data_IF_070509144615
#
_entry.id   IF_070509144615
#
_cell.length_a   1.000
_cell.length_b   1.000
_cell.length_c   1.000
_cell.angle_alpha   90.00
_cell.angle_beta   90.00
_cell.angle_gamma   90.00
#
_symmetry.space_group_name_H-M   'P 1'
#
loop_
_entity.id
_entity.type
_entity.pdbx_description
1 polymer ?
#
# COMPACT_ATOMS: atom_id res chain seq x y z
N UNK A 1 7.00 15.32 -17.57
CA UNK A 1 6.81 15.16 -15.76
C UNK A 1 6.83 13.78 -16.01
N UNK A 2 7.39 13.10 -14.85
CA UNK A 2 7.47 11.88 -15.08
C UNK A 2 5.73 11.36 -14.18
N UNK A 3 5.17 10.59 -14.64
CA UNK A 3 4.06 10.20 -13.26
C UNK A 3 4.83 9.19 -12.83
N UNK A 4 4.51 9.42 -11.33
CA UNK A 4 4.66 8.70 -10.31
C UNK A 4 2.97 8.22 -9.63
N UNK A 5 3.39 6.58 -9.11
CA UNK A 5 2.49 5.96 -8.55
C UNK A 5 2.45 5.48 -7.33
N UNK A 6 1.28 5.65 -6.07
CA UNK A 6 1.66 4.98 -4.70
C UNK A 6 0.86 4.07 -4.88
N UNK A 7 1.26 2.58 -4.04
CA UNK A 7 1.10 1.82 -3.71
C UNK A 7 0.35 1.44 -2.32
N UNK A 8 -0.39 1.29 -2.41
CA UNK A 8 -0.84 1.17 -0.79
C UNK A 8 -1.82 -0.19 -0.51
N UNK A 9 -1.17 -0.99 0.17
CA UNK A 9 -1.36 -2.82 0.43
C UNK A 9 -2.06 -2.21 1.92
N UNK A 10 -3.26 -2.47 2.67
CA UNK A 10 -3.81 -2.49 3.87
C UNK A 10 -4.50 -3.47 4.53
N UNK A 11 -4.53 -3.88 5.66
CA UNK A 11 -4.84 -5.07 6.29
C UNK A 11 -6.43 -4.35 6.08
N UNK A 12 -7.02 -3.36 6.14
CA UNK A 12 -8.17 -2.30 6.40
C UNK A 12 -8.94 -3.50 7.17
N UNK A 13 -9.33 -3.78 8.20
CA UNK A 13 -9.89 -4.68 9.03
C UNK A 13 -10.71 -3.95 10.42
N UNK A 14 -10.95 -3.19 10.15
CA UNK A 14 -11.84 -2.19 9.19
C UNK A 14 -10.84 -1.52 8.85
N UNK A 15 -11.63 -1.09 7.54
CA UNK A 15 -10.78 0.49 6.74
C UNK A 15 -11.25 1.74 8.26
N UNK A 16 -10.92 2.59 7.88
CA UNK A 16 -10.54 3.56 9.33
C UNK A 16 -10.39 5.42 8.55
N UNK A 17 -11.37 6.06 9.44
CA UNK A 17 -10.47 7.33 8.94
C UNK A 17 -9.34 7.65 8.46
N UNK A 18 -8.71 6.95 9.53
CA UNK A 18 -6.82 6.99 9.02
C UNK A 18 -6.52 6.66 7.94
N UNK A 19 -7.28 5.45 7.24
CA UNK A 19 -7.02 5.43 5.68
C UNK A 19 -7.58 6.42 4.78
N UNK A 20 -8.91 6.95 5.38
CA UNK A 20 -9.42 7.99 4.18
C UNK A 20 -8.52 8.97 4.12
N UNK A 21 -7.59 9.51 5.00
CA UNK A 21 -6.67 10.47 5.57
C UNK A 21 -5.48 10.09 4.86
N UNK A 22 -4.94 9.04 4.86
CA UNK A 22 -3.93 8.71 4.15
C UNK A 22 -4.27 8.65 2.44
N UNK A 23 -4.81 7.84 2.42
CA UNK A 23 -6.01 8.19 0.74
C UNK A 23 -5.74 10.04 0.07
N UNK A 24 -6.07 10.14 0.45
CA UNK A 24 -6.43 11.95 0.82
C UNK A 24 -5.45 12.60 0.58
N UNK A 25 -4.29 12.00 1.01
CA UNK A 25 -2.66 12.67 1.35
C UNK A 25 -1.92 12.20 0.47
N UNK A 26 -2.18 11.13 -0.14
CA UNK A 26 -1.24 10.59 -1.09
C UNK A 26 -1.80 11.22 -2.38
N UNK A 27 -2.99 11.40 -2.35
CA UNK A 27 -3.63 11.71 -4.00
C UNK A 27 -2.66 13.45 -3.87
N UNK A 28 -2.18 13.94 -2.62
CA UNK A 28 -2.13 15.22 -3.41
C UNK A 28 -0.39 15.21 -3.69
N UNK A 29 0.57 14.20 -3.39
CA UNK A 29 1.67 13.79 -3.84
C UNK A 29 1.54 13.14 -5.00
N UNK A 30 0.90 12.33 -5.81
CA UNK A 30 1.05 11.06 -6.40
C UNK A 30 0.46 11.54 -7.39
N UNK A 31 0.49 11.20 -9.16
CA UNK A 31 -0.26 11.27 -9.81
C UNK A 31 -1.37 10.43 -9.55
N UNK A 32 -1.22 8.86 -9.36
CA UNK A 32 -2.71 8.24 -9.17
C UNK A 32 -1.85 7.27 -7.72
N UNK A 33 -3.44 6.80 -6.55
CA UNK A 33 -3.06 6.11 -5.55
C UNK A 33 -3.31 5.04 -5.63
N UNK A 34 -3.12 3.73 -5.95
CA UNK A 34 -3.52 2.63 -6.08
C UNK A 34 -3.77 1.89 -4.79
N UNK A 35 -4.78 1.28 -4.25
CA UNK A 35 -5.16 0.41 -3.05
C UNK A 35 -5.87 -0.75 -3.40
N UNK A 36 -5.58 -1.63 -2.10
CA UNK A 36 -5.77 -3.04 -2.28
C UNK A 36 -5.71 -3.18 -0.89
N UNK A 37 -6.40 -4.47 -0.44
CA UNK A 37 -6.42 -5.04 0.74
C UNK A 37 -5.63 -6.36 0.69
N UNK A 38 -4.49 -5.42 1.99
CA UNK A 38 -3.21 -7.15 1.76
C UNK A 38 -3.81 -8.44 2.25
N UNK A 39 -3.22 -9.81 1.73
CA UNK A 39 -3.45 -11.02 1.66
C UNK A 39 -2.40 -11.50 2.70
N UNK A 40 -2.30 -11.02 3.64
CA UNK A 40 -1.07 -11.66 4.90
C UNK A 40 -1.29 -12.88 5.68
N UNK A 41 -1.01 -13.94 5.10
CA UNK A 41 -1.30 -15.25 5.50
C UNK A 41 -0.88 -15.21 7.31
N UNK A 42 0.19 -14.34 7.60
CA UNK A 42 0.15 -14.75 9.38
C UNK A 42 -0.32 -13.79 10.13
N UNK A 43 -0.90 -13.30 9.38
CA UNK A 43 -1.63 -12.38 10.22
C UNK A 43 -3.29 -12.80 10.44
N UNK A 44 -3.60 -12.53 11.48
CA UNK A 44 -4.93 -12.72 12.05
C UNK A 44 -5.65 -11.40 11.62
N UNK A 45 -6.60 -11.95 11.05
CA UNK A 45 -7.79 -11.01 10.65
C UNK A 45 -9.16 -11.23 11.14
N UNK A 46 -10.28 -10.07 11.74
CA UNK A 46 -11.28 -10.33 12.67
C UNK A 46 -12.15 -10.15 11.13
N UNK A 47 -12.22 -9.80 10.11
CA UNK A 47 -13.17 -10.34 9.13
C UNK A 47 -12.33 -10.99 7.33
N UNK A 48 -13.30 -11.48 6.56
CA UNK A 48 -12.91 -12.20 5.65
C UNK A 48 -12.24 -10.69 4.66
N UNK A 49 -11.44 -11.27 3.52
CA UNK A 49 -10.47 -10.31 2.69
C UNK A 49 -11.98 -9.87 1.77
N UNK A 50 -12.88 -10.66 1.46
CA UNK A 50 -14.54 -10.25 0.92
C UNK A 50 -14.73 -9.14 1.38
N UNK A 51 -14.95 -8.78 2.90
CA UNK A 51 -15.76 -7.98 3.43
C UNK A 51 -14.83 -7.04 3.07
N UNK A 52 -13.33 -6.91 3.68
CA UNK A 52 -12.43 -6.22 4.45
C UNK A 52 -12.95 -5.56 2.30
N UNK A 53 -12.14 -5.50 1.15
CA UNK A 53 -12.38 -5.48 0.17
C UNK A 53 -13.31 -4.35 -0.25
N UNK A 54 -14.27 -4.75 0.25
CA UNK A 54 -15.47 -4.19 0.02
C UNK A 54 -15.67 -3.23 0.83
N UNK A 55 -15.45 -3.25 1.86
CA UNK A 55 -15.56 -1.78 2.92
C UNK A 55 -14.51 -0.94 2.31
N UNK A 56 -13.40 -1.13 1.86
CA UNK A 56 -12.18 -0.50 1.49
C UNK A 56 -12.97 0.06 0.19
N UNK A 57 -13.16 -0.32 -0.74
CA UNK A 57 -13.97 0.20 -2.23
C UNK A 57 -14.95 1.21 -1.66
N UNK A 58 -16.13 0.41 -0.87
CA UNK A 58 -16.59 1.55 -0.58
C UNK A 58 -16.09 2.96 -0.12
N UNK A 59 -15.07 2.78 0.92
CA UNK A 59 -14.77 4.14 1.01
C UNK A 59 -14.04 5.18 -0.07
N UNK A 60 -13.23 4.05 -0.70
CA UNK A 60 -12.88 4.88 -1.93
C UNK A 60 -13.70 5.57 -2.96
N UNK A 61 -14.89 4.87 -2.90
CA UNK A 61 -16.25 5.33 -3.82
C UNK A 61 -16.88 6.68 -3.73
N UNK A 62 -16.72 6.57 -2.12
CA UNK A 62 -17.01 7.74 -0.99
C UNK A 62 -16.32 8.92 -1.48
N UNK A 63 -15.46 8.78 -1.57
CA UNK A 63 -14.40 9.91 -1.50
C UNK A 63 -14.36 10.49 -3.07
N UNK A 64 -15.15 9.96 -3.73
CA UNK A 64 -15.02 10.98 -5.10
C UNK A 64 -14.06 11.22 -5.72
N UNK A 65 -12.41 10.79 -5.66
CA UNK A 65 -11.37 11.26 -6.20
C UNK A 65 -11.44 10.43 -7.01
N UNK A 66 -10.62 11.02 -9.00
CA UNK A 66 -10.17 9.77 -9.37
C UNK A 66 -8.83 9.75 -9.83
N UNK A 67 -8.06 10.30 -8.84
CA UNK A 67 -6.77 9.68 -8.26
C UNK A 67 -6.45 8.25 -7.66
N UNK A 68 -7.27 8.30 -6.99
CA UNK A 68 -7.22 7.29 -6.12
C UNK A 68 -8.28 6.08 -6.58
N UNK A 69 -7.78 5.01 -6.76
CA UNK A 69 -7.86 3.67 -7.18
C UNK A 69 -8.17 2.44 -6.62
N UNK A 70 -9.17 1.99 -6.59
CA UNK A 70 -9.43 0.33 -5.75
C UNK A 70 -8.89 -0.83 -6.98
N UNK A 71 -8.10 -1.64 -6.70
CA UNK A 71 -7.79 -3.04 -7.89
C UNK A 71 -7.61 -3.75 -6.57
N UNK A 72 -8.43 -4.80 -6.13
CA UNK A 72 -7.83 -6.08 -5.67
C UNK A 72 -7.27 -7.43 -6.31
N UNK A 73 -7.06 -6.95 -7.70
CA UNK A 73 -6.55 -8.23 -8.49
C UNK A 73 -4.89 -8.14 -8.38
N UNK A 74 -4.43 -7.21 -7.73
CA UNK A 74 -3.25 -6.13 -7.12
C UNK A 74 -2.72 -7.27 -6.09
N UNK A 75 -4.08 -7.39 -4.65
CA UNK A 75 -3.87 -8.35 -3.59
C UNK A 75 -3.26 -9.68 -4.09
N UNK A 76 -2.11 -9.60 -3.43
CA UNK A 76 -1.25 -11.19 -3.37
C UNK A 76 -1.01 -11.88 -1.94
N UNK A 77 -0.47 -12.86 -2.15
CA UNK A 77 0.44 -13.38 -0.58
C UNK A 77 1.69 -12.61 -0.45
N UNK A 78 2.29 -12.31 -1.31
CA UNK A 78 3.86 -11.76 -0.96
C UNK A 78 3.52 -10.06 -2.14
N UNK A 79 4.28 -9.10 -0.80
CA UNK A 79 4.25 -7.62 -1.53
C UNK A 79 5.22 -7.73 -3.04
N UNK A 80 6.31 -8.81 -3.45
CA UNK A 80 7.04 -8.89 -4.37
C UNK A 80 5.86 -9.17 -5.79
N UNK A 81 4.72 -10.55 -5.41
CA UNK A 81 3.52 -10.45 -6.53
C UNK A 81 3.16 -9.25 -6.65
N UNK A 82 2.53 -8.21 -5.72
CA UNK A 82 1.91 -7.41 -6.08
C UNK A 82 2.59 -6.43 -6.47
N UNK A 83 3.52 -6.20 -6.25
CA UNK A 83 4.33 -5.29 -7.11
C UNK A 83 4.33 -5.29 -8.58
N UNK A 84 4.88 -6.68 -8.95
CA UNK A 84 4.25 -7.17 -10.52
C UNK A 84 3.77 -6.94 -11.06
N UNK A 85 2.12 -7.17 -10.62
CA UNK A 85 0.92 -7.08 -10.63
C UNK A 85 0.47 -5.68 -11.13
N UNK A 86 1.03 -4.90 -10.58
CA UNK A 86 0.68 -3.52 -10.32
C UNK A 86 1.22 -3.10 -11.63
N UNK A 87 2.46 -3.32 -11.93
CA UNK A 87 3.46 -2.67 -12.99
C UNK A 87 2.77 -2.85 -14.59
N UNK A 88 2.78 -4.75 -14.34
CA UNK A 88 1.84 -5.02 -15.46
C UNK A 88 0.28 -4.84 -15.80
N UNK A 89 -0.54 -3.99 -14.84
CA UNK A 89 -1.49 -3.89 -15.07
C UNK A 89 -1.37 -2.09 -15.70
N UNK A 90 -0.69 -1.08 -14.55
CA UNK A 90 -0.43 0.20 -14.71
C UNK A 90 0.60 0.17 -15.35
N UNK A 91 0.90 1.30 -16.48
CA UNK A 91 2.32 1.80 -16.79
C UNK A 91 2.59 3.03 -16.00
N UNK A 92 3.89 3.25 -15.87
CA UNK A 92 3.92 4.11 -15.34
C UNK A 92 5.59 4.32 -14.96
N UNK A 93 6.40 5.55 -14.64
CA UNK A 93 7.88 5.36 -14.70
C UNK A 93 8.62 5.08 -13.41
N UNK A 94 7.71 5.76 -12.14
CA UNK A 94 7.96 5.45 -10.50
C UNK A 94 6.49 4.90 -9.84
N UNK A 95 7.25 4.01 -9.06
CA UNK A 95 6.28 3.27 -7.97
C UNK A 95 6.78 3.17 -6.71
N UNK A 96 6.02 4.19 -5.71
CA UNK A 96 6.31 4.17 -4.60
C UNK A 96 5.39 3.31 -3.71
N UNK A 97 6.11 2.33 -2.60
CA UNK A 97 5.45 1.38 -2.00
C UNK A 97 4.88 1.64 -1.07
N UNK A 98 4.14 2.34 -0.02
CA UNK A 98 3.83 2.78 1.38
C UNK A 98 3.04 1.90 1.97
N UNK A 99 4.32 1.96 3.20
CA UNK A 99 4.08 1.14 4.15
C UNK A 99 3.56 2.01 5.60
N UNK A 100 3.26 1.66 6.67
CA UNK A 100 3.14 2.35 7.97
C UNK A 100 4.78 2.23 9.04
N UNK A 101 4.73 2.82 9.80
CA UNK A 101 6.32 3.00 10.04
C UNK A 101 6.34 1.50 11.12
N UNK A 102 5.50 0.97 11.73
CA UNK A 102 5.13 0.15 12.58
C UNK A 102 5.77 -1.47 11.84
N UNK A 103 5.81 -1.37 10.50
CA UNK A 103 6.25 -2.24 9.23
C UNK A 103 7.98 -2.61 8.63
N UNK A 104 8.33 -1.81 9.26
CA UNK A 104 9.75 -1.31 8.62
C UNK A 104 10.79 -2.18 9.51
N UNK A 105 9.65 -2.76 10.60
CA UNK A 105 11.27 -4.15 10.74
C UNK A 105 10.90 -5.29 9.89
N UNK A 106 9.87 -5.48 9.80
CA UNK A 106 9.13 -6.76 9.20
C UNK A 106 9.42 -6.55 7.51
N UNK A 107 9.44 -5.83 6.58
CA UNK A 107 10.11 -5.29 5.17
C UNK A 107 11.34 -6.23 4.84
N UNK A 108 12.28 -6.47 6.30
CA UNK A 108 13.62 -7.02 5.32
C UNK A 108 13.62 -8.36 5.20
N UNK A 109 12.48 -8.94 6.10
CA UNK A 109 12.27 -10.18 6.19
C UNK A 109 11.43 -11.07 4.73
N UNK A 110 10.60 -9.96 4.23
CA UNK A 110 9.57 -10.06 2.97
C UNK A 110 9.95 -11.03 1.46
N UNK A 111 9.91 -11.76 1.24
CA UNK A 111 10.22 -12.70 0.26
C UNK A 111 10.42 -11.39 -0.77
N UNK A 112 11.84 -12.19 -1.36
CA UNK A 112 12.56 -11.35 -2.51
C UNK A 112 12.86 -9.91 -2.34
N UNK A 113 12.58 -9.33 -0.97
CA UNK A 113 13.21 -8.13 -0.53
C UNK A 113 14.04 -7.41 -1.61
N UNK A 114 15.53 -8.60 -1.69
CA UNK A 114 16.31 -7.42 -2.74
C UNK A 114 16.05 -7.55 -4.16
N UNK A 115 14.79 -7.77 -4.30
CA UNK A 115 14.23 -8.06 -5.85
C UNK A 115 13.37 -6.58 -5.54
N UNK A 116 12.82 -6.17 -4.71
CA UNK A 116 11.45 -5.23 -3.98
C UNK A 116 12.08 -4.00 -4.24
N UNK A 117 13.42 -3.64 -3.47
CA UNK A 117 14.15 -2.71 -3.43
C UNK A 117 14.99 -2.31 -4.83
N UNK A 118 14.54 -3.23 -5.27
CA UNK A 118 15.27 -2.80 -7.03
C UNK A 118 14.25 -1.96 -7.57
N UNK A 119 12.87 -2.43 -7.64
CA UNK A 119 11.93 -2.16 -8.34
C UNK A 119 11.03 -0.71 -7.76
N UNK A 120 11.03 -0.55 -6.16
CA UNK A 120 10.22 0.42 -5.64
C UNK A 120 10.92 0.82 -4.85
N UNK A 121 10.22 2.46 -4.44
CA UNK A 121 11.17 2.99 -3.87
C UNK A 121 10.00 3.04 -1.89
N UNK A 122 10.63 3.27 -1.03
CA UNK A 122 9.35 3.05 0.33
C UNK A 122 8.85 4.68 0.68
N UNK A 123 7.85 4.87 0.55
CA UNK A 123 6.61 6.23 1.45
C UNK A 123 6.47 5.51 2.46
N UNK A 124 7.06 6.27 3.88
CA UNK A 124 6.99 5.69 5.02
C UNK A 124 5.71 6.83 5.92
N UNK A 125 4.99 6.11 6.46
CA UNK A 125 3.57 6.76 6.91
C UNK A 125 4.32 7.02 8.24
N UNK A 126 4.28 7.96 9.32
CA UNK A 126 5.25 7.77 10.97
C UNK A 126 3.63 7.46 11.81
N UNK A 127 3.48 5.98 12.33
CA UNK A 127 2.54 6.02 13.21
C UNK A 127 3.25 6.17 14.86
N UNK A 128 2.20 6.71 15.73
CA UNK A 128 2.97 6.61 16.62
C UNK A 128 3.08 5.81 17.35
N UNK A 129 4.38 5.51 18.36
CA UNK A 129 4.90 4.04 19.15
C UNK A 129 5.87 3.38 18.24
N UNK A 130 5.82 4.19 16.72
CA UNK A 130 6.75 3.39 15.96
C UNK A 130 7.56 4.54 14.68
N UNK A 131 8.81 4.75 16.20
CA UNK A 131 9.77 6.00 15.48
C UNK A 131 10.21 5.43 14.38
N UNK A 132 10.52 6.00 13.24
CA UNK A 132 12.15 5.80 12.21
C UNK A 132 13.21 6.16 12.43
N UNK A 133 14.55 4.95 13.40
CA UNK A 133 15.36 5.36 13.20
C UNK A 133 16.58 5.64 12.09
N UNK A 134 17.56 6.80 11.87
CA UNK A 134 17.94 6.80 10.89
C UNK A 134 19.20 5.95 9.94
N UNK A 135 19.43 5.05 11.40
CA UNK A 135 20.01 3.59 10.58
C UNK A 135 19.13 2.30 9.63
N UNK A 136 17.90 2.49 10.09
CA UNK A 136 17.32 1.91 9.80
C UNK A 136 17.07 2.05 7.95
N UNK A 137 16.94 2.74 7.79
CA UNK A 137 17.06 3.72 6.18
C UNK A 137 18.32 3.85 5.56
N UNK A 138 19.62 3.27 6.01
CA UNK A 138 20.27 3.08 5.60
C UNK A 138 21.13 2.18 4.71
#
# INVERSE_FOLDING_TARGET
MEKSIALFGTSADPPTIGHKKILEELSKIYAFTISYVSNNPKKKHIEDISIRSHLLKTLIDDLDNPKILFNQKISSQWAVESIKKCKEIYKFNNLDFVIGSDLIKDIFYWKDFDKIILEVSFFIILREGYPVESNTLK
#
